data_IF_897054782080
#
_entry.id   IF_897054782080
#
_cell.length_a   1.000
_cell.length_b   1.000
_cell.length_c   1.000
_cell.angle_alpha   90.00
_cell.angle_beta   90.00
_cell.angle_gamma   90.00
#
_symmetry.space_group_name_H-M   'P 1'
#
loop_
_entity.id
_entity.type
_entity.pdbx_description
1 polymer ?
#
# COMPACT_ATOMS: atom_id res chain seq x y z
N UNK A 1 -21.38 0.91 -14.66
CA UNK A 1 -21.99 0.81 -15.84
C UNK A 1 -23.25 0.54 -15.79
N UNK A 2 -23.47 -1.32 -15.35
CA UNK A 2 -24.86 -1.51 -15.31
C UNK A 2 -26.00 -1.47 -14.01
N UNK A 3 -25.51 -0.62 -13.20
CA UNK A 3 -25.31 0.08 -11.76
C UNK A 3 -26.42 1.32 -12.18
N UNK A 4 -25.79 2.41 -13.00
CA UNK A 4 -26.06 3.27 -13.36
C UNK A 4 -27.55 3.07 -14.73
N UNK A 5 -27.22 2.19 -14.95
CA UNK A 5 -27.92 1.73 -16.29
C UNK A 5 -29.74 1.39 -15.35
N UNK A 6 -29.50 0.74 -14.07
CA UNK A 6 -30.62 0.43 -13.06
C UNK A 6 -31.04 1.17 -12.47
N UNK A 7 -30.44 2.40 -12.36
CA UNK A 7 -30.82 3.44 -11.63
C UNK A 7 -31.81 4.41 -12.89
N UNK A 8 -30.88 4.64 -13.92
CA UNK A 8 -32.18 5.05 -14.69
C UNK A 8 -33.17 4.55 -15.13
N UNK A 9 -33.41 3.05 -15.47
CA UNK A 9 -34.75 2.30 -15.06
C UNK A 9 -35.59 2.34 -14.29
N UNK A 10 -34.70 2.82 -13.03
CA UNK A 10 -35.81 2.57 -11.90
C UNK A 10 -36.38 4.37 -11.87
N UNK A 11 -36.07 5.21 -12.09
CA UNK A 11 -35.84 6.63 -12.63
C UNK A 11 -37.66 6.64 -13.54
N UNK A 12 -36.72 6.13 -14.42
CA UNK A 12 -37.89 6.23 -15.89
C UNK A 12 -39.01 5.83 -15.82
N UNK A 13 -39.36 4.55 -15.02
CA UNK A 13 -40.37 3.50 -14.65
C UNK A 13 -41.03 4.42 -13.63
N UNK A 14 -40.71 5.20 -12.88
CA UNK A 14 -41.38 5.88 -11.84
C UNK A 14 -41.90 6.87 -11.95
N UNK A 15 -41.67 7.73 -13.48
CA UNK A 15 -41.80 8.78 -13.77
C UNK A 15 -42.56 8.49 -14.80
N UNK A 16 -42.98 7.06 -15.76
CA UNK A 16 -44.11 7.07 -16.43
C UNK A 16 -45.24 6.46 -15.55
N UNK A 17 -45.05 6.08 -13.70
CA UNK A 17 -46.31 5.59 -13.58
C UNK A 17 -46.44 6.99 -13.02
N UNK A 18 -46.11 7.81 -12.56
CA UNK A 18 -46.88 9.23 -12.38
C UNK A 18 -47.67 10.03 -13.16
N UNK A 19 -46.77 9.85 -14.96
CA UNK A 19 -47.74 10.27 -16.36
C UNK A 19 -49.34 9.14 -15.81
N UNK A 20 -48.91 8.19 -15.98
CA UNK A 20 -50.08 7.15 -16.15
C UNK A 20 -50.85 7.57 -15.00
N UNK A 21 -50.91 8.14 -13.50
CA UNK A 21 -51.97 8.09 -12.91
C UNK A 21 -52.19 9.67 -12.98
N UNK A 22 -51.60 10.65 -13.38
CA UNK A 22 -51.82 12.07 -14.00
C UNK A 22 -53.21 12.20 -14.90
N UNK A 23 -52.69 11.06 -16.29
CA UNK A 23 -53.56 10.68 -17.18
C UNK A 23 -55.30 10.36 -16.95
N UNK A 24 -54.88 9.48 -15.73
CA UNK A 24 -55.63 8.64 -15.51
C UNK A 24 -57.13 9.80 -14.51
N UNK A 25 -56.31 10.43 -13.61
CA UNK A 25 -56.83 11.37 -13.06
C UNK A 25 -57.71 12.52 -13.24
N UNK A 26 -57.06 13.21 -14.66
CA UNK A 26 -57.79 14.10 -15.75
C UNK A 26 -58.81 13.32 -16.23
N UNK A 27 -58.81 12.02 -16.77
CA UNK A 27 -59.55 11.30 -17.42
C UNK A 27 -60.62 10.99 -16.21
N UNK A 28 -60.86 10.91 -15.08
CA UNK A 28 -61.70 10.84 -14.31
C UNK A 28 -62.79 12.23 -13.67
N UNK A 29 -61.86 13.41 -13.88
CA UNK A 29 -62.30 14.24 -13.45
C UNK A 29 -63.32 15.17 -14.86
N UNK A 30 -62.86 14.46 -16.06
CA UNK A 30 -63.20 14.60 -17.15
C UNK A 30 -65.31 14.03 -17.38
N UNK A 31 -65.18 13.00 -16.81
CA UNK A 31 -66.06 12.22 -16.81
C UNK A 31 -66.89 12.75 -15.51
N UNK A 32 -66.24 12.97 -13.89
CA UNK A 32 -67.10 12.82 -12.74
C UNK A 32 -67.56 14.51 -13.66
N UNK A 33 -67.32 15.48 -14.27
CA UNK A 33 -67.82 16.48 -14.42
C UNK A 33 -68.87 16.29 -15.94
N UNK A 34 -69.08 15.15 -16.96
CA UNK A 34 -69.99 15.10 -17.43
C UNK A 34 -71.18 14.11 -17.29
N UNK A 35 -70.81 13.32 -16.01
CA UNK A 35 -71.64 12.84 -15.60
C UNK A 35 -73.03 13.60 -14.67
N UNK A 36 -72.38 14.62 -14.55
CA UNK A 36 -73.47 15.88 -13.86
C UNK A 36 -74.74 16.49 -14.24
N UNK A 37 -75.97 16.29 -13.37
CA UNK A 37 -77.31 15.73 -13.98
C UNK A 37 -77.61 17.18 -14.86
N UNK A 38 -77.88 17.30 -15.78
CA UNK A 38 -78.32 18.65 -16.65
C UNK A 38 -79.48 17.94 -17.63
N UNK A 39 -80.19 18.50 -17.37
CA UNK A 39 -81.90 17.72 -18.33
C UNK A 39 -81.31 17.29 -19.87
N UNK A 40 -81.30 16.17 -20.33
CA UNK A 40 -80.58 15.76 -20.87
C UNK A 40 -81.51 14.31 -21.55
N UNK A 41 -81.70 14.45 -22.46
CA UNK A 41 -81.83 13.78 -23.84
C UNK A 41 -81.69 11.77 -23.27
N UNK A 42 -82.93 11.01 -23.55
CA UNK A 42 -82.31 9.84 -23.67
C UNK A 42 -81.52 8.94 -24.54
N UNK A 43 -80.91 9.21 -25.51
CA UNK A 43 -80.40 8.85 -26.32
C UNK A 43 -78.60 9.59 -25.82
N UNK A 44 -78.74 10.26 -24.93
CA UNK A 44 -77.22 11.10 -24.74
C UNK A 44 -77.03 9.74 -23.69
N UNK A 45 -77.50 9.29 -22.46
CA UNK A 45 -77.64 8.46 -21.80
C UNK A 45 -77.20 7.07 -22.27
N UNK A 46 -77.90 6.86 -23.07
CA UNK A 46 -77.48 5.19 -23.68
C UNK A 46 -75.92 5.48 -24.69
N UNK A 47 -76.03 6.69 -25.04
CA UNK A 47 -74.42 6.56 -25.38
C UNK A 47 -73.45 6.96 -24.70
N UNK A 48 -74.21 7.57 -23.33
CA UNK A 48 -72.77 7.64 -22.27
C UNK A 48 -72.61 7.01 -21.73
N UNK A 49 -73.55 5.82 -21.32
CA UNK A 49 -73.27 4.51 -20.73
C UNK A 49 -72.06 3.59 -21.83
N UNK A 50 -72.19 3.95 -22.84
CA UNK A 50 -71.65 2.98 -23.78
C UNK A 50 -70.08 3.42 -23.94
N UNK A 51 -70.11 4.59 -23.71
CA UNK A 51 -68.12 5.76 -23.36
C UNK A 51 -68.01 5.37 -22.25
N UNK A 52 -69.00 4.98 -21.06
CA UNK A 52 -68.51 5.21 -19.57
C UNK A 52 -67.81 3.35 -19.78
N UNK A 53 -68.92 2.35 -20.25
CA UNK A 53 -68.28 0.96 -20.22
C UNK A 53 -66.82 0.57 -21.17
N UNK A 54 -66.69 1.50 -21.65
CA UNK A 54 -65.40 1.68 -22.78
C UNK A 54 -64.16 2.17 -21.78
N UNK A 55 -64.74 2.87 -21.45
CA UNK A 55 -63.73 4.12 -20.50
C UNK A 55 -63.34 2.99 -19.23
N UNK A 56 -64.08 2.01 -18.65
CA UNK A 56 -63.53 1.55 -17.42
C UNK A 56 -62.57 0.64 -17.71
N UNK A 57 -62.94 -0.40 -18.85
CA UNK A 57 -62.48 -1.18 -19.50
C UNK A 57 -60.78 -0.90 -19.56
N UNK A 58 -61.05 0.66 -20.39
CA UNK A 58 -59.35 1.10 -20.76
C UNK A 58 -58.79 1.32 -19.05
N UNK A 59 -59.43 2.38 -18.22
CA UNK A 59 -59.46 2.28 -16.79
C UNK A 59 -58.59 1.55 -15.78
N UNK A 60 -59.09 -0.05 -15.65
CA UNK A 60 -58.99 -1.40 -15.84
C UNK A 60 -57.25 -1.66 -16.10
N UNK A 61 -57.49 -1.68 -17.06
CA UNK A 61 -56.40 -1.83 -18.21
C UNK A 61 -54.85 -0.91 -17.59
N UNK A 62 -55.06 0.32 -17.82
CA UNK A 62 -53.94 1.39 -17.59
C UNK A 62 -53.64 1.13 -15.79
N UNK A 63 -54.95 1.07 -14.76
CA UNK A 63 -54.42 0.79 -13.19
C UNK A 63 -53.58 -0.97 -13.29
N UNK A 64 -53.91 -1.66 -14.29
CA UNK A 64 -53.10 -3.10 -14.03
C UNK A 64 -51.73 -2.87 -14.25
N UNK A 65 -51.57 -1.89 -15.74
CA UNK A 65 -50.36 -1.59 -15.86
C UNK A 65 -49.51 -0.62 -14.82
N UNK A 66 -49.92 0.14 -14.20
CA UNK A 66 -49.57 0.92 -13.21
C UNK A 66 -49.09 0.11 -12.32
N UNK A 67 -49.96 -1.25 -11.33
CA UNK A 67 -49.63 -1.99 -10.39
C UNK A 67 -48.18 -2.51 -11.28
N UNK A 68 -48.73 -3.09 -12.29
CA UNK A 68 -47.48 -4.13 -12.75
C UNK A 68 -45.89 -2.89 -12.82
N UNK A 69 -46.17 -2.06 -13.07
CA UNK A 69 -44.62 -0.77 -13.26
C UNK A 69 -44.27 -0.92 -11.65
N UNK A 70 -45.44 -0.28 -10.67
CA UNK A 70 -45.63 -0.34 -9.50
C UNK A 70 -44.54 -1.46 -8.43
N UNK A 71 -44.76 -2.43 -9.04
CA UNK A 71 -44.12 -4.04 -8.42
C UNK A 71 -42.96 -4.29 -9.06
N UNK A 72 -42.36 -3.76 -10.20
CA UNK A 72 -41.35 -3.87 -11.00
C UNK A 72 -40.03 -3.00 -10.65
N UNK A 73 -40.70 -1.65 -10.23
CA UNK A 73 -39.57 -1.20 -9.47
C UNK A 73 -39.56 -1.74 -8.12
N UNK A 74 -40.64 -1.70 -6.99
CA UNK A 74 -40.17 -2.37 -5.25
C UNK A 74 -38.80 -3.56 -5.79
N UNK A 75 -38.92 -4.35 -6.69
CA UNK A 75 -38.00 -5.69 -6.85
C UNK A 75 -36.92 -4.86 -7.51
N UNK A 76 -36.70 -4.47 -8.34
CA UNK A 76 -35.13 -3.63 -8.53
C UNK A 76 -34.61 -2.61 -7.63
N UNK A 77 -35.55 -2.13 -6.60
CA UNK A 77 -35.06 -1.50 -5.18
C UNK A 77 -34.14 -2.75 -4.42
N UNK A 78 -35.70 -3.94 -4.03
CA UNK A 78 -35.12 -4.96 -3.17
C UNK A 78 -33.79 -5.63 -4.00
N UNK A 79 -33.42 -5.99 -4.98
CA UNK A 79 -32.24 -6.50 -5.66
C UNK A 79 -31.48 -5.67 -5.00
N UNK A 80 -31.28 -4.32 -5.01
CA UNK A 80 -30.22 -3.42 -5.21
C UNK A 80 -29.83 -3.58 -3.59
N UNK A 81 -30.93 -3.71 -2.88
CA UNK A 81 -30.56 -3.64 -1.15
C UNK A 81 -29.74 -4.62 -0.68
N UNK A 82 -29.81 -5.81 -1.61
CA UNK A 82 -29.06 -7.46 -1.34
C UNK A 82 -28.18 -7.34 -1.89
N UNK A 83 -27.77 -6.31 -2.92
CA UNK A 83 -26.37 -6.33 -3.34
C UNK A 83 -25.61 -5.54 -2.43
N UNK A 84 -26.64 -4.47 -1.74
CA UNK A 84 -25.41 -3.45 -0.78
C UNK A 84 -25.07 -4.04 0.20
N UNK A 85 -26.40 -5.19 0.56
CA UNK A 85 -26.36 -5.86 1.92
C UNK A 85 -24.77 -7.15 2.20
N UNK A 86 -24.76 -7.52 0.68
CA UNK A 86 -23.55 -8.62 0.37
C UNK A 86 -22.42 -7.41 0.53
N UNK A 87 -22.15 -6.88 -0.34
CA UNK A 87 -21.01 -5.77 -0.43
C UNK A 87 -20.52 -5.14 1.47
N UNK A 88 -21.74 -4.91 1.51
CA UNK A 88 -21.58 -4.51 3.42
C UNK A 88 -20.69 -5.86 4.11
N UNK A 89 -21.09 -6.83 3.94
CA UNK A 89 -20.39 -8.10 4.85
C UNK A 89 -19.17 -8.33 4.59
N UNK A 90 -18.85 -8.23 2.71
CA UNK A 90 -17.50 -8.38 2.83
C UNK A 90 -16.14 -7.25 3.06
N UNK A 91 -16.98 -5.81 2.97
CA UNK A 91 -16.13 -5.11 4.35
C UNK A 91 -16.23 -5.33 5.37
N UNK A 92 -17.14 -5.72 6.28
CA UNK A 92 -16.75 -6.29 7.64
C UNK A 92 -16.05 -7.70 7.64
N UNK A 93 -15.91 -8.41 6.69
CA UNK A 93 -15.15 -9.40 6.79
C UNK A 93 -13.61 -9.30 6.53
N UNK A 94 -13.28 -8.11 5.67
CA UNK A 94 -11.81 -7.74 5.04
C UNK A 94 -11.37 -6.80 6.51
N UNK A 95 -12.50 -5.92 7.07
CA UNK A 95 -11.78 -5.32 8.64
C UNK A 95 -11.74 -6.14 9.96
N UNK A 96 -12.60 -7.31 9.74
CA UNK A 96 -11.74 -8.44 11.10
C UNK A 96 -10.36 -8.90 10.23
N UNK A 97 -9.89 -8.81 9.35
CA UNK A 97 -9.38 -9.37 8.98
C UNK A 97 -7.89 -8.38 9.30
N UNK A 98 -8.47 -7.13 8.52
CA UNK A 98 -6.89 -6.30 9.09
C UNK A 98 -7.01 -6.15 10.71
N UNK A 99 -8.18 -6.08 11.54
CA UNK A 99 -8.14 -6.09 12.78
C UNK A 99 -7.08 -7.37 13.19
N UNK A 100 -7.13 -8.39 13.12
CA UNK A 100 -6.22 -9.67 13.65
C UNK A 100 -4.78 -9.80 13.13
N UNK A 101 -4.83 -8.93 11.77
CA UNK A 101 -3.99 -8.34 11.86
C UNK A 101 -2.87 -7.18 12.05
N UNK A 102 -3.52 -6.00 12.64
CA UNK A 102 -3.38 -5.96 14.13
C UNK A 102 -3.02 -6.22 15.07
N UNK A 103 -3.59 -6.62 15.33
CA UNK A 103 -3.29 -7.49 16.97
C UNK A 103 -2.20 -8.64 16.68
N UNK A 104 -2.10 -9.24 15.42
CA UNK A 104 -0.70 -9.87 15.54
C UNK A 104 0.30 -8.60 15.35
N UNK A 105 0.42 -7.73 14.31
CA UNK A 105 1.39 -7.20 14.62
C UNK A 105 1.53 -6.47 15.79
N UNK A 106 0.48 -6.48 16.89
CA UNK A 106 0.72 -6.01 17.79
C UNK A 106 1.34 -6.98 19.35
N UNK A 107 1.31 -8.21 18.85
CA UNK A 107 1.88 -9.52 20.00
C UNK A 107 3.37 -9.94 19.18
N UNK A 108 3.54 -9.53 17.37
CA UNK A 108 5.02 -9.29 17.44
C UNK A 108 6.21 -8.18 17.69
N UNK A 109 5.38 -7.00 17.94
CA UNK A 109 5.86 -5.85 18.72
C UNK A 109 6.25 -5.97 20.35
N UNK A 110 5.41 -6.61 20.88
CA UNK A 110 5.55 -7.65 21.99
C UNK A 110 7.04 -8.64 22.37
N UNK A 111 6.58 -9.32 21.54
CA UNK A 111 7.96 -10.31 21.59
C UNK A 111 8.64 -9.66 21.05
N UNK A 112 8.82 -8.92 20.29
CA UNK A 112 10.40 -8.24 19.88
C UNK A 112 10.68 -7.12 21.08
N UNK A 113 9.81 -6.58 22.18
CA UNK A 113 10.22 -5.65 22.65
C UNK A 113 10.83 -6.95 23.99
N UNK A 114 10.16 -7.79 24.28
CA UNK A 114 10.33 -8.66 25.22
C UNK A 114 11.98 -9.54 24.83
N UNK A 115 12.17 -9.70 23.54
CA UNK A 115 13.57 -10.23 22.87
C UNK A 115 14.58 -8.75 23.55
N UNK A 116 13.96 -7.75 23.00
CA UNK A 116 14.81 -6.50 22.89
C UNK A 116 14.99 -6.16 24.61
N UNK A 117 14.70 -6.81 25.58
CA UNK A 117 14.71 -6.04 27.11
C UNK A 117 15.63 -7.56 27.44
N UNK A 118 15.86 -8.97 27.06
CA UNK A 118 16.10 -10.21 27.45
C UNK A 118 18.12 -9.45 27.68
N UNK A 119 18.58 -10.08 28.87
CA UNK A 119 19.85 -9.65 28.95
C UNK A 119 20.43 -10.48 27.86
N UNK A 120 20.20 -11.33 27.09
CA UNK A 120 20.86 -12.06 25.65
C UNK A 120 21.50 -10.95 24.88
N UNK A 121 20.03 -10.03 24.23
CA UNK A 121 20.20 -9.55 23.33
C UNK A 121 20.81 -8.03 23.82
N UNK A 122 20.54 -7.50 25.04
CA UNK A 122 21.30 -6.32 25.54
C UNK A 122 23.03 -6.64 26.01
N UNK A 123 23.07 -7.96 26.15
CA UNK A 123 24.51 -7.99 26.30
C UNK A 123 25.29 -8.46 25.20
N UNK A 124 24.35 -8.93 23.82
CA UNK A 124 25.28 -8.42 22.57
C UNK A 124 24.87 -7.24 21.96
N UNK A 125 24.10 -6.42 22.18
CA UNK A 125 23.89 -4.78 21.98
C UNK A 125 25.40 -4.26 22.82
N UNK A 126 25.33 -4.29 23.63
CA UNK A 126 26.48 -4.10 24.57
C UNK A 126 28.18 -4.61 24.33
N UNK A 127 28.16 -5.65 23.06
CA UNK A 127 29.56 -5.62 22.72
C UNK A 127 29.53 -4.55 21.59
N UNK A 128 29.27 -2.90 21.89
CA UNK A 128 30.16 -2.12 20.76
C UNK A 128 31.51 -2.28 20.65
N UNK A 129 32.04 -3.15 20.37
CA UNK A 129 33.39 -3.33 20.13
C UNK A 129 34.13 -2.16 19.75
N UNK A 130 35.00 -1.76 19.87
CA UNK A 130 35.72 -0.34 19.10
C UNK A 130 36.14 -1.69 17.82
N UNK A 131 36.62 -0.63 17.02
CA UNK A 131 37.01 -1.44 15.31
C UNK A 131 38.41 -1.84 15.75
N UNK A 132 39.36 -1.32 16.61
CA UNK A 132 40.42 -1.64 16.81
C UNK A 132 40.56 -2.99 17.13
N UNK A 133 39.62 -3.15 18.49
CA UNK A 133 40.04 -4.93 19.31
C UNK A 133 39.18 -5.83 19.06
N UNK A 134 38.63 -5.92 17.76
CA UNK A 134 38.58 -7.33 16.78
C UNK A 134 39.66 -7.93 16.16
N UNK A 135 39.32 -8.82 16.36
CA UNK A 135 40.60 -9.97 16.19
C UNK A 135 40.89 -10.21 15.24
N UNK A 136 41.72 -8.74 14.25
CA UNK A 136 42.13 -8.60 12.77
C UNK A 136 43.45 -9.73 12.20
N UNK A 137 44.40 -9.87 13.16
CA UNK A 137 45.03 -10.86 13.18
C UNK A 137 44.79 -12.38 12.59
N UNK A 138 43.96 -12.52 13.21
CA UNK A 138 43.18 -14.23 12.45
C UNK A 138 42.29 -14.05 11.99
N UNK A 139 41.75 -13.13 10.99
CA UNK A 139 41.78 -13.31 9.40
C UNK A 139 42.83 -13.68 8.59
N UNK A 140 44.10 -14.23 8.92
CA UNK A 140 45.13 -14.74 8.00
C UNK A 140 45.08 -16.39 8.99
N UNK A 141 44.56 -16.51 10.22
CA UNK A 141 44.78 -18.39 10.45
C UNK A 141 44.60 -19.43 9.50
N UNK A 142 45.18 -20.62 9.11
CA UNK A 142 44.86 -21.41 8.57
C UNK A 142 43.54 -22.05 9.14
N UNK A 143 43.03 -21.61 10.16
CA UNK A 143 41.83 -22.25 11.17
C UNK A 143 40.93 -21.15 11.70
N UNK A 144 39.70 -21.31 11.44
CA UNK A 144 39.28 -20.23 12.19
C UNK A 144 38.90 -18.83 11.05
N UNK A 145 39.50 -18.67 10.18
CA UNK A 145 40.08 -17.03 9.43
C UNK A 145 38.00 -16.96 8.89
N UNK A 146 37.72 -18.18 8.45
CA UNK A 146 36.24 -17.72 8.03
C UNK A 146 34.98 -17.22 9.18
N UNK A 147 35.40 -17.49 10.28
CA UNK A 147 34.52 -17.72 11.43
C UNK A 147 34.47 -16.62 11.65
N UNK A 148 36.19 -16.02 11.81
CA UNK A 148 36.20 -14.40 12.12
C UNK A 148 36.13 -13.35 11.65
N UNK A 149 36.02 -13.97 10.25
CA UNK A 149 35.93 -13.19 9.11
C UNK A 149 34.52 -13.02 8.84
N UNK A 150 33.14 -13.81 9.85
CA UNK A 150 31.96 -13.94 9.60
C UNK A 150 31.64 -12.92 11.30
N UNK A 151 31.82 -12.89 12.05
CA UNK A 151 32.14 -12.45 13.55
C UNK A 151 32.51 -11.04 12.52
N UNK A 152 33.10 -10.12 12.40
CA UNK A 152 33.86 -9.31 11.96
C UNK A 152 32.89 -8.55 11.16
N UNK A 153 31.89 -9.34 9.90
CA UNK A 153 31.46 -8.85 9.14
C UNK A 153 30.52 -8.33 9.80
N UNK A 154 29.62 -9.13 10.42
CA UNK A 154 28.27 -9.29 11.13
C UNK A 154 28.17 -7.66 11.76
N UNK A 155 29.23 -7.80 12.76
CA UNK A 155 28.80 -7.09 13.78
C UNK A 155 29.65 -5.26 13.35
N UNK A 156 30.23 -5.21 12.09
CA UNK A 156 30.20 -3.95 11.34
C UNK A 156 29.09 -3.93 10.49
N UNK A 157 28.59 -4.70 10.19
CA UNK A 157 27.07 -4.58 9.14
C UNK A 157 25.91 -3.93 10.81
N UNK A 158 26.16 -4.56 11.61
CA UNK A 158 24.93 -4.21 12.34
C UNK A 158 25.69 -1.98 13.54
N UNK A 159 26.53 -2.44 13.70
CA UNK A 159 27.34 -0.79 13.90
C UNK A 159 27.04 0.34 13.23
N UNK A 160 27.22 -0.22 11.42
CA UNK A 160 27.45 0.76 10.42
C UNK A 160 25.64 1.02 10.27
N UNK A 161 24.85 -0.41 10.49
CA UNK A 161 23.37 -0.04 10.14
C UNK A 161 22.75 1.62 10.48
N UNK A 162 22.48 2.19 11.33
CA UNK A 162 21.99 3.58 12.29
C UNK A 162 22.74 4.80 11.36
N UNK A 163 24.52 4.80 11.51
CA UNK A 163 24.94 5.61 11.28
C UNK A 163 25.10 5.86 9.55
N UNK A 164 24.83 4.42 8.96
CA UNK A 164 25.28 4.72 7.90
C UNK A 164 24.27 3.92 6.93
N UNK A 165 22.90 3.52 7.62
CA UNK A 165 22.55 2.66 6.56
C UNK A 165 22.68 1.97 5.69
N UNK A 166 23.90 1.08 6.09
CA UNK A 166 24.62 -0.39 5.99
C UNK A 166 23.75 -0.88 5.48
N UNK A 167 23.47 -1.49 4.42
CA UNK A 167 22.67 -3.13 4.34
C UNK A 167 23.55 -4.31 5.04
N UNK A 168 25.16 -4.13 4.56
CA UNK A 168 25.71 -5.51 4.96
C UNK A 168 27.27 -4.48 4.82
N UNK A 169 28.49 -5.49 5.40
CA UNK A 169 30.06 -5.04 5.48
C UNK A 169 30.59 -6.48 5.16
N UNK A 170 31.05 -6.12 3.70
CA UNK A 170 32.09 -7.53 3.46
C UNK A 170 33.71 -7.03 3.72
N UNK A 171 34.33 -8.19 3.81
CA UNK A 171 35.73 -8.11 3.82
C UNK A 171 36.56 -8.71 3.11
N UNK A 172 37.52 -8.00 2.48
CA UNK A 172 38.04 -9.08 1.16
C UNK A 172 39.74 -8.73 1.72
N UNK A 173 39.80 -10.22 1.78
CA UNK A 173 41.28 -10.69 2.43
C UNK A 173 42.28 -10.68 1.27
N UNK A 174 43.38 -9.78 1.10
CA UNK A 174 44.15 -9.72 0.31
C UNK A 174 45.50 -11.06 1.19
N UNK A 175 45.93 -12.30 0.85
CA UNK A 175 46.82 -13.10 1.69
C UNK A 175 47.95 -12.67 1.02
N UNK A 176 48.38 -12.23 0.05
CA UNK A 176 49.75 -12.03 -0.19
C UNK A 176 50.41 -10.74 0.67
N UNK A 177 49.48 -9.87 0.91
CA UNK A 177 50.03 -8.38 1.47
C UNK A 177 49.71 -8.42 2.89
N UNK A 178 48.55 -9.48 3.53
CA UNK A 178 48.55 -9.41 4.91
C UNK A 178 47.49 -8.29 5.01
N UNK A 179 46.60 -7.95 4.47
CA UNK A 179 46.30 -6.77 3.85
C UNK A 179 44.23 -6.95 3.60
N UNK A 180 43.67 -6.23 4.33
CA UNK A 180 42.06 -6.30 4.30
C UNK A 180 41.80 -4.66 3.75
N UNK A 181 40.53 -5.59 2.90
CA UNK A 181 39.69 -4.26 1.89
C UNK A 181 38.20 -4.28 2.87
N UNK A 182 37.82 -3.37 3.27
CA UNK A 182 36.23 -3.42 3.86
C UNK A 182 35.17 -2.77 3.04
N UNK A 183 34.44 -3.45 2.33
CA UNK A 183 33.39 -2.84 1.76
C UNK A 183 31.77 -2.40 2.21
N UNK A 184 32.05 -1.38 2.34
CA UNK A 184 30.33 -1.01 3.20
C UNK A 184 29.25 -1.16 1.66
N UNK A 185 28.39 -1.98 2.12
CA UNK A 185 27.43 -1.72 0.58
C UNK A 185 26.24 -0.88 1.74
N UNK A 186 25.23 0.05 0.82
CA UNK A 186 24.31 0.82 1.20
C UNK A 186 23.27 0.66 -0.04
N UNK A 187 22.01 0.36 0.95
CA UNK A 187 20.84 0.63 -0.15
C UNK A 187 19.91 1.61 0.57
N UNK A 188 19.51 2.88 -0.89
CA UNK A 188 18.91 4.08 -0.40
C UNK A 188 18.26 3.94 -1.96
N UNK A 189 16.71 4.52 -1.42
CA UNK A 189 15.90 5.29 -2.82
C UNK A 189 15.63 6.54 -2.66
N UNK A 190 16.27 7.32 -1.79
CA UNK A 190 16.63 8.94 -2.05
C UNK A 190 18.22 8.90 -2.06
N UNK A 191 17.99 10.47 -2.77
CA UNK A 191 19.46 10.81 -3.30
C UNK A 191 20.14 11.47 -1.88
N UNK A 192 21.28 11.11 -0.84
CA UNK A 192 21.94 11.49 -0.32
C UNK A 192 22.35 12.71 0.37
N UNK A 193 22.59 13.63 0.84
CA UNK A 193 23.00 14.87 0.58
C UNK A 193 24.49 14.82 0.95
N UNK A 194 25.28 14.76 -0.02
CA UNK A 194 26.50 15.10 -0.06
C UNK A 194 27.12 15.56 1.28
N UNK A 195 26.96 16.52 1.73
CA UNK A 195 27.09 17.36 2.97
C UNK A 195 27.13 16.37 4.35
N UNK A 196 25.98 15.21 4.14
CA UNK A 196 25.87 14.53 5.92
C UNK A 196 26.83 13.30 5.50
N UNK A 197 27.39 12.78 4.27
CA UNK A 197 28.12 11.33 4.35
C UNK A 197 29.35 12.20 5.03
N UNK A 198 30.40 13.16 4.39
CA UNK A 198 31.59 13.79 5.46
C UNK A 198 31.52 13.75 6.38
N UNK A 199 30.57 14.42 7.38
CA UNK A 199 30.70 14.37 8.53
C UNK A 199 30.68 12.97 9.61
N UNK A 200 30.05 11.90 8.98
CA UNK A 200 29.45 10.79 9.49
C UNK A 200 30.64 9.75 8.81
N UNK A 201 31.56 10.02 8.02
CA UNK A 201 32.58 8.77 7.33
C UNK A 201 33.98 8.88 7.59
N UNK A 202 34.12 10.61 8.22
CA UNK A 202 35.26 10.96 8.77
C UNK A 202 35.39 10.01 10.05
N UNK A 203 34.59 10.17 10.51
CA UNK A 203 34.93 9.25 11.96
C UNK A 203 34.85 7.99 11.99
N UNK A 204 34.39 7.59 11.16
CA UNK A 204 34.75 5.53 10.97
C UNK A 204 35.55 5.96 10.01
N UNK A 205 36.34 6.18 9.16
CA UNK A 205 37.98 6.59 8.95
C UNK A 205 38.72 6.81 9.55
N UNK A 206 38.93 7.38 10.07
CA UNK A 206 39.59 7.53 11.88
C UNK A 206 39.22 6.11 12.42
N UNK A 207 38.38 5.82 13.10
CA UNK A 207 38.23 4.24 13.29
C UNK A 207 39.33 3.12 12.69
N UNK A 208 39.25 3.06 11.62
CA UNK A 208 39.97 2.03 10.60
C UNK A 208 41.55 2.46 10.60
N UNK A 209 41.71 3.94 10.42
CA UNK A 209 43.42 4.16 9.98
C UNK A 209 44.04 3.54 11.44
N UNK A 210 43.16 3.46 12.36
CA UNK A 210 43.90 2.69 13.91
C UNK A 210 44.14 1.30 13.67
N UNK A 211 43.60 0.58 12.85
CA UNK A 211 43.66 -1.16 12.53
C UNK A 211 45.05 -1.08 10.94
N UNK A 212 45.87 -1.62 11.75
CA UNK A 212 47.07 -1.64 10.67
C UNK A 212 46.70 -2.60 9.28
N UNK A 213 46.12 -3.75 9.52
CA UNK A 213 46.12 -4.83 8.75
C UNK A 213 45.01 -3.99 7.23
N UNK A 214 43.92 -2.95 8.09
CA UNK A 214 43.23 -2.69 7.18
C UNK A 214 43.52 -1.34 5.93
N UNK A 215 43.59 -1.43 4.54
CA UNK A 215 44.46 -0.35 3.85
C UNK A 215 43.24 0.56 2.63
N UNK A 216 42.07 -0.24 2.64
CA UNK A 216 41.39 -0.02 1.90
C UNK A 216 39.64 -0.30 2.39
N UNK A 217 39.20 1.25 2.34
CA UNK A 217 37.84 1.04 3.21
C UNK A 217 36.76 1.60 1.56
N UNK A 218 35.86 0.93 1.15
CA UNK A 218 34.72 1.33 0.11
C UNK A 218 33.80 0.82 -0.12
N UNK A 219 32.74 2.24 0.10
CA UNK A 219 31.36 2.48 -0.14
C UNK A 219 30.65 2.23 -1.37
N UNK A 220 30.05 1.19 -1.50
CA UNK A 220 29.18 0.68 -2.74
C UNK A 220 27.83 1.45 -2.54
N UNK A 221 27.16 2.49 -3.02
CA UNK A 221 26.24 2.88 -2.94
C UNK A 221 25.29 2.84 -3.32
N UNK A 222 24.16 1.60 -3.80
CA UNK A 222 22.93 1.17 -4.85
C UNK A 222 22.14 1.62 -4.89
N UNK A 223 21.45 2.70 -5.53
CA UNK A 223 20.08 3.39 -5.47
C UNK A 223 19.77 2.39 -6.41
N UNK A 224 18.15 1.76 -6.22
CA UNK A 224 17.58 1.12 -6.42
C UNK A 224 16.31 1.97 -7.43
N UNK A 225 15.91 2.71 -7.26
CA UNK A 225 15.10 3.70 -8.22
C UNK A 225 15.72 4.16 -9.46
N UNK A 226 16.78 4.68 -9.70
CA UNK A 226 18.27 5.32 -10.54
C UNK A 226 18.50 4.20 -11.58
N UNK A 227 19.18 3.00 -10.45
CA UNK A 227 19.58 1.80 -11.04
C UNK A 227 21.08 2.41 -11.32
N UNK A 228 21.33 3.23 -10.16
CA UNK A 228 23.19 3.50 -10.36
C UNK A 228 23.70 3.24 -9.05
N UNK A 229 24.76 2.69 -9.30
CA UNK A 229 25.86 2.70 -8.52
C UNK A 229 26.99 3.40 -8.41
N UNK A 230 27.11 4.04 -6.85
CA UNK A 230 28.15 5.00 -6.93
C UNK A 230 28.93 4.55 -5.91
N UNK A 231 30.41 4.39 -6.00
CA UNK A 231 31.44 3.71 -5.05
C UNK A 231 32.47 4.60 -5.02
N UNK A 232 32.79 4.70 -3.72
CA UNK A 232 33.90 5.70 -2.73
C UNK A 232 34.75 4.63 -2.95
N UNK A 233 35.89 4.92 -3.13
CA UNK A 233 37.20 4.48 -2.71
C UNK A 233 38.11 5.02 -1.98
N UNK A 234 38.53 4.73 -0.90
CA UNK A 234 39.55 5.36 0.13
C UNK A 234 40.54 4.50 0.08
N UNK A 235 42.04 4.94 0.08
CA UNK A 235 42.99 4.37 0.25
C UNK A 235 43.72 4.99 1.29
N UNK A 236 44.27 4.17 2.63
CA UNK A 236 45.03 4.60 3.38
C UNK A 236 46.95 5.33 2.83
N UNK A 237 46.57 6.20 3.27
CA UNK A 237 47.96 6.84 3.04
C UNK A 237 48.87 6.49 4.32
N UNK A 238 50.07 5.73 3.33
CA UNK A 238 51.42 5.29 4.11
C UNK A 238 52.50 6.24 4.98
N UNK A 239 51.85 7.38 4.70
CA UNK A 239 52.28 8.53 5.51
C UNK A 239 51.94 9.41 6.53
N UNK A 240 50.54 9.39 6.94
CA UNK A 240 49.73 9.76 8.13
C UNK A 240 48.91 8.85 8.50
N UNK A 241 48.61 7.46 7.93
CA UNK A 241 47.66 6.59 8.15
C UNK A 241 46.23 7.04 7.90
N UNK A 242 46.03 7.86 7.57
CA UNK A 242 44.73 8.68 6.82
C UNK A 242 44.15 7.94 5.70
N UNK A 243 42.62 8.04 5.64
CA UNK A 243 42.54 7.55 4.16
C UNK A 243 42.02 8.74 3.37
N UNK A 244 42.52 8.90 1.96
CA UNK A 244 42.04 10.02 1.52
C UNK A 244 41.23 9.16 0.50
N UNK A 245 40.43 9.70 -0.32
CA UNK A 245 39.32 9.49 -1.26
C UNK A 245 40.53 9.53 -2.89
N UNK A 246 40.52 7.94 -2.87
CA UNK A 246 40.94 7.59 -4.42
C UNK A 246 40.30 7.83 -5.38
N UNK A 247 38.95 7.42 -5.44
CA UNK A 247 38.09 7.20 -6.86
C UNK A 247 36.55 7.25 -6.36
N UNK A 248 36.10 8.39 -7.41
CA UNK A 248 34.58 7.94 -7.44
C UNK A 248 34.26 7.97 -8.69
N UNK A 249 33.58 6.66 -8.77
CA UNK A 249 33.23 5.63 -9.66
C UNK A 249 31.33 5.43 -9.70
N UNK A 250 30.80 6.57 -10.88
CA UNK A 250 29.26 6.30 -11.17
C UNK A 250 29.63 5.28 -11.91
N UNK A 251 28.40 4.19 -11.70
CA UNK A 251 27.92 2.86 -12.86
C UNK A 251 27.03 2.56 -13.12
N UNK A 252 26.62 3.02 -14.49
CA UNK A 252 25.00 2.22 -14.45
C UNK A 252 24.69 0.78 -14.19
N UNK A 253 23.48 0.74 -13.43
CA UNK A 253 23.56 -0.74 -13.24
C UNK A 253 23.19 -1.34 -14.15
N UNK A 254 23.75 -2.38 -14.51
CA UNK A 254 22.97 -3.60 -15.20
C UNK A 254 21.63 -4.00 -14.99
N UNK A 255 20.74 -4.04 -15.56
CA UNK A 255 19.17 -4.60 -15.05
C UNK A 255 19.43 -5.48 -15.68
#
# INVERSE_FOLDING_TARGET
>A
MQLDILRAAAVVSLGLFFMMLCCWGIRQLKITRLAKPCNRSNQFHRKFALFQQKEQVRNRIILLLANFLLTLTVLLLLMKISNLSQKQCEVYAKLSQTRGLSDELATVYDELAVVATSESYQKEKHRARKIEDYNWPDLFSESGAEQVKAEIERDLSEKFAEPLGASAVNLEKNNAQKKVAVEIIRQFDETFEEQAADHVMSPILESFSKVKVVHQVQVIEKNHAAKEVNRLIYLKDSKNNAFVLSEEKVVPGKG
#
